data_IF_706734255007
#
_entry.id   IF_706734255007
#
_cell.length_a   1.000
_cell.length_b   1.000
_cell.length_c   1.000
_cell.angle_alpha   90.00
_cell.angle_beta   90.00
_cell.angle_gamma   90.00
#
_symmetry.space_group_name_H-M   'P 1'
#
loop_
_entity.id
_entity.type
_entity.pdbx_description
1 polymer ?
#
# COMPACT_ATOMS: atom_id res chain seq x y z
N UNK A 1 -37.57 -14.54 6.81
CA UNK A 1 -37.17 -14.02 5.07
C UNK A 1 -35.87 -14.01 4.77
N UNK A 2 -35.30 -14.31 3.94
CA UNK A 2 -33.80 -14.67 3.52
C UNK A 2 -33.11 -13.14 3.50
N UNK A 3 -32.24 -13.09 4.40
CA UNK A 3 -30.55 -11.92 4.86
C UNK A 3 -29.93 -12.63 3.86
N UNK A 4 -30.26 -13.06 2.62
CA UNK A 4 -29.20 -13.32 1.89
C UNK A 4 -28.42 -11.11 1.28
N UNK A 5 -28.35 -10.82 1.91
CA UNK A 5 -28.11 -9.20 1.73
C UNK A 5 -26.35 -9.05 1.41
N UNK A 6 -25.60 -8.69 0.19
CA UNK A 6 -23.63 -9.07 -0.43
C UNK A 6 -23.53 -7.93 0.81
N UNK A 7 -22.16 -8.11 0.78
CA UNK A 7 -21.39 -7.39 1.66
C UNK A 7 -21.17 -5.38 1.61
N UNK A 8 -21.42 -5.51 0.22
CA UNK A 8 -21.67 -4.03 -0.12
C UNK A 8 -22.66 -3.52 0.36
N UNK A 9 -24.19 -4.18 0.10
CA UNK A 9 -25.26 -3.87 0.54
C UNK A 9 -25.49 -3.73 1.79
N UNK A 10 -24.97 -4.35 2.78
CA UNK A 10 -24.75 -4.15 4.40
C UNK A 10 -24.14 -2.79 4.75
N UNK A 11 -22.89 -2.64 3.69
CA UNK A 11 -22.00 -1.70 4.04
C UNK A 11 -23.08 -0.37 4.11
N UNK A 12 -23.42 -0.13 2.30
CA UNK A 12 -24.28 0.48 2.06
C UNK A 12 -25.34 0.82 3.37
N UNK A 13 -25.99 0.23 3.89
CA UNK A 13 -27.59 0.02 4.78
C UNK A 13 -26.46 0.63 6.32
N UNK A 14 -25.53 0.32 6.67
CA UNK A 14 -24.85 1.29 7.69
C UNK A 14 -24.71 2.68 7.29
N UNK A 15 -24.00 2.74 6.20
CA UNK A 15 -23.93 4.43 6.22
C UNK A 15 -25.11 5.06 5.89
N UNK A 16 -26.42 4.80 5.41
CA UNK A 16 -27.55 4.95 5.46
C UNK A 16 -28.30 5.18 6.41
N UNK A 17 -28.35 4.01 7.43
CA UNK A 17 -29.02 3.76 8.64
C UNK A 17 -28.98 5.17 9.42
N UNK A 18 -30.30 5.73 9.34
CA UNK A 18 -30.65 5.95 10.37
C UNK A 18 -31.22 5.99 12.12
N UNK A 19 -31.17 5.06 11.66
CA UNK A 19 -32.02 3.99 13.03
C UNK A 19 -30.62 3.17 14.06
N UNK A 20 -30.88 3.27 15.59
CA UNK A 20 -29.95 2.91 16.21
C UNK A 20 -30.06 1.45 15.92
N UNK A 21 -31.34 0.38 15.90
CA UNK A 21 -31.29 -0.59 15.74
C UNK A 21 -31.42 -1.15 14.13
N UNK A 22 -31.26 -0.64 12.90
CA UNK A 22 -30.67 -0.84 12.09
C UNK A 22 -29.54 -1.09 11.68
N UNK A 23 -28.90 0.12 12.17
CA UNK A 23 -27.38 0.17 12.16
C UNK A 23 -26.81 -1.22 12.94
N UNK A 24 -27.03 -1.51 14.50
CA UNK A 24 -26.76 -3.00 14.84
C UNK A 24 -27.08 -4.21 14.36
N UNK A 25 -28.15 -4.26 13.31
CA UNK A 25 -28.66 -5.34 12.49
C UNK A 25 -27.57 -5.51 11.22
N UNK A 26 -26.82 -4.64 10.87
CA UNK A 26 -26.44 -4.36 9.74
C UNK A 26 -24.38 -4.83 10.41
N UNK A 27 -24.38 -4.09 11.75
CA UNK A 27 -23.26 -4.54 11.92
C UNK A 27 -22.80 -5.96 12.69
N UNK A 28 -24.15 -6.77 13.19
CA UNK A 28 -24.04 -8.12 13.40
C UNK A 28 -24.11 -8.89 11.90
N UNK A 29 -24.38 -8.18 11.13
CA UNK A 29 -24.90 -9.30 10.05
C UNK A 29 -23.18 -9.50 9.12
N UNK A 30 -22.62 -7.83 9.34
CA UNK A 30 -21.08 -8.05 8.74
C UNK A 30 -19.91 -8.35 9.37
N UNK A 31 -20.12 -8.50 10.40
CA UNK A 31 -19.21 -9.28 11.42
C UNK A 31 -19.18 -10.97 10.99
N UNK A 32 -20.33 -11.40 10.20
CA UNK A 32 -20.40 -12.81 9.51
C UNK A 32 -19.41 -12.71 8.61
N UNK A 33 -19.17 -11.62 7.96
CA UNK A 33 -18.16 -11.85 7.11
C UNK A 33 -16.70 -11.93 7.00
N UNK A 34 -15.98 -12.57 6.05
CA UNK A 34 -14.31 -12.62 6.77
C UNK A 34 -13.92 -11.13 5.70
N UNK A 35 -13.32 -10.83 6.77
CA UNK A 35 -12.66 -9.36 6.39
C UNK A 35 -11.64 -10.10 4.81
N UNK A 36 -11.93 -9.14 4.28
CA UNK A 36 -11.03 -9.25 3.23
C UNK A 36 -9.84 -7.76 3.15
N UNK A 37 -8.67 -8.09 3.48
CA UNK A 37 -7.52 -6.62 2.99
C UNK A 37 -7.15 -6.24 1.40
N UNK A 38 -7.32 -5.62 1.67
CA UNK A 38 -6.88 -4.26 0.76
C UNK A 38 -5.63 -3.48 0.39
N UNK A 39 -4.81 -4.09 -0.30
CA UNK A 39 -3.32 -3.65 -0.27
C UNK A 39 -3.34 -2.65 -1.67
N UNK A 40 -4.40 -2.19 -2.05
CA UNK A 40 -4.48 -1.50 -3.81
C UNK A 40 -3.85 -0.05 -3.82
N UNK A 41 -4.09 0.50 -2.63
CA UNK A 41 -3.62 2.08 -2.32
C UNK A 41 -2.49 2.40 -1.42
N UNK A 42 -2.00 1.13 -0.85
CA UNK A 42 -0.75 1.21 0.11
C UNK A 42 0.27 2.20 -0.20
N UNK A 43 0.64 1.85 -1.26
CA UNK A 43 1.46 3.07 -1.60
C UNK A 43 1.24 4.43 -1.60
N UNK A 44 0.28 4.81 -1.79
CA UNK A 44 -0.32 5.83 -1.12
C UNK A 44 -0.47 6.80 -0.02
N UNK A 45 0.16 6.21 0.86
CA UNK A 45 0.35 6.05 2.30
C UNK A 45 0.76 7.50 2.99
N UNK A 46 1.19 8.51 2.23
CA UNK A 46 1.72 9.53 2.55
C UNK A 46 0.86 10.43 3.55
N UNK A 47 1.61 10.85 4.52
CA UNK A 47 0.96 11.68 5.35
C UNK A 47 -0.19 12.34 5.06
N UNK A 48 0.16 13.59 4.38
CA UNK A 48 -0.70 14.53 3.47
C UNK A 48 -2.08 13.84 3.30
N UNK A 49 -1.90 12.39 2.84
CA UNK A 49 -3.63 11.76 2.40
C UNK A 49 -4.39 11.51 3.09
N UNK A 50 -4.41 11.85 4.71
CA UNK A 50 -4.74 11.42 5.86
C UNK A 50 -5.27 12.24 6.71
N UNK A 51 -6.73 12.48 7.14
CA UNK A 51 -6.60 13.12 7.72
C UNK A 51 -8.02 12.59 9.05
N UNK A 52 -7.22 12.48 10.58
CA UNK A 52 -7.57 11.89 11.82
C UNK A 52 -8.92 12.95 11.94
N UNK A 53 -10.33 11.98 11.97
CA UNK A 53 -11.61 12.64 12.58
C UNK A 53 -11.80 11.75 14.01
N UNK A 54 -12.30 12.72 14.87
CA UNK A 54 -12.46 12.58 16.48
C UNK A 54 -13.59 12.97 16.52
N UNK A 55 -15.05 11.85 17.11
CA UNK A 55 -16.29 11.92 17.05
C UNK A 55 -16.54 11.92 18.48
N UNK A 56 -17.30 12.91 18.96
CA UNK A 56 -17.88 12.98 20.51
C UNK A 56 -18.77 11.70 20.69
N UNK A 57 -19.25 10.54 19.53
CA UNK A 57 -20.17 9.49 19.90
C UNK A 57 -19.27 8.48 19.19
N UNK A 58 -19.59 7.15 19.61
CA UNK A 58 -19.29 5.90 18.97
C UNK A 58 -20.31 5.88 17.08
N UNK A 59 -18.87 6.05 16.15
CA UNK A 59 -19.26 5.76 15.12
C UNK A 59 -18.64 3.88 14.57
N UNK A 60 -19.95 3.60 13.73
CA UNK A 60 -19.77 2.33 13.08
C UNK A 60 -19.35 2.69 11.68
N UNK A 61 -18.15 2.01 11.52
CA UNK A 61 -17.88 2.11 9.79
C UNK A 61 -17.25 0.68 9.52
N UNK A 62 -16.91 0.44 8.09
CA UNK A 62 -16.29 -0.62 7.80
C UNK A 62 -15.01 0.00 7.14
N UNK A 63 -14.08 -0.37 7.38
CA UNK A 63 -12.82 -0.19 7.44
C UNK A 63 -12.11 -0.76 5.99
N UNK A 64 -11.92 0.17 5.34
CA UNK A 64 -12.12 -0.39 3.60
C UNK A 64 -10.54 -0.86 3.44
N UNK A 65 -9.40 -1.25 3.99
CA UNK A 65 -8.14 -1.53 4.10
C UNK A 65 -8.59 -3.14 4.79
N UNK A 66 -8.79 -2.95 6.10
CA UNK A 66 -8.91 -4.45 6.31
C UNK A 66 -10.20 -5.28 6.46
N UNK A 67 -11.27 -4.74 5.57
CA UNK A 67 -12.63 -5.31 5.40
C UNK A 67 -13.25 -5.37 6.80
N UNK A 68 -12.87 -4.84 7.79
CA UNK A 68 -13.71 -5.32 9.41
C UNK A 68 -14.06 -3.98 9.43
N UNK A 69 -15.29 -4.59 10.08
CA UNK A 69 -16.36 -3.20 11.23
C UNK A 69 -16.10 -3.05 12.25
N UNK A 70 -15.99 -1.68 12.77
CA UNK A 70 -15.34 -1.21 13.63
C UNK A 70 -16.42 -0.19 14.05
N UNK A 71 -16.28 -0.20 15.90
CA UNK A 71 -17.29 0.73 16.13
C UNK A 71 -16.31 1.60 17.38
N UNK A 72 -15.63 3.01 17.17
CA UNK A 72 -14.73 3.84 17.68
C UNK A 72 -15.40 4.85 17.49
N UNK A 73 -14.76 6.24 18.80
CA UNK A 73 -14.95 7.16 18.81
C UNK A 73 -14.24 7.98 17.20
N UNK A 74 -12.75 7.55 16.76
CA UNK A 74 -12.30 8.05 15.50
C UNK A 74 -12.17 7.05 14.57
N UNK A 75 -12.13 8.21 13.12
CA UNK A 75 -11.69 7.18 11.94
C UNK A 75 -10.90 8.45 11.20
N UNK A 76 -10.28 7.46 10.66
CA UNK A 76 -9.18 8.43 9.39
C UNK A 76 -10.01 8.16 8.14
N UNK A 77 -9.91 9.33 7.63
CA UNK A 77 -10.52 9.46 6.06
C UNK A 77 -9.11 9.49 5.13
N UNK A 78 -8.85 8.58 4.08
CA UNK A 78 -7.65 8.16 3.48
C UNK A 78 -8.00 8.78 1.85
N UNK A 79 -7.33 10.14 1.52
CA UNK A 79 -7.72 10.44 0.33
C UNK A 79 -6.71 9.21 -0.63
N UNK A 80 -7.26 8.55 -1.53
CA UNK A 80 -6.78 7.65 -2.62
C UNK A 80 -7.52 8.09 -4.20
N UNK A 81 -6.89 7.52 -5.33
CA UNK A 81 -6.82 7.75 -6.39
C UNK A 81 -7.67 6.70 -6.71
N UNK A 82 -8.98 7.22 -7.50
CA UNK A 82 -9.84 6.28 -8.00
C UNK A 82 -9.90 5.35 -8.94
N UNK A 83 -9.05 6.04 -10.05
CA UNK A 83 -8.42 4.51 -11.05
C UNK A 83 -7.41 4.78 -10.97
N UNK A 84 -6.54 4.65 -12.32
CA UNK A 84 -5.15 4.52 -13.29
C UNK A 84 -5.28 6.25 -13.69
N UNK A 85 -6.21 6.73 -14.21
CA UNK A 85 -6.28 7.94 -14.07
C UNK A 85 -5.95 8.86 -12.70
N UNK A 86 -4.98 9.71 -12.27
CA UNK A 86 -4.50 10.50 -11.63
C UNK A 86 -5.01 11.72 -10.73
N UNK A 87 -6.51 12.08 -11.48
CA UNK A 87 -7.11 13.48 -11.85
C UNK A 87 -8.32 12.99 -10.66
N UNK A 88 -8.56 11.75 -10.54
CA UNK A 88 -10.20 11.31 -9.53
C UNK A 88 -9.45 11.11 -8.48
N UNK A 89 -9.63 11.43 -7.41
CA UNK A 89 -9.19 11.12 -5.87
C UNK A 89 -10.67 10.98 -5.24
N UNK A 90 -10.51 9.67 -4.73
CA UNK A 90 -12.10 9.25 -3.67
C UNK A 90 -11.74 9.33 -2.18
N UNK A 91 -12.47 9.98 -1.42
CA UNK A 91 -11.64 9.40 0.39
C UNK A 91 -12.44 8.42 0.73
N UNK A 92 -11.77 7.67 1.35
CA UNK A 92 -12.11 6.24 2.26
C UNK A 92 -11.82 6.41 3.54
N UNK A 93 -12.88 5.10 3.82
CA UNK A 93 -12.66 5.58 5.49
C UNK A 93 -12.24 4.26 5.78
N UNK A 94 -10.23 4.76 6.86
CA UNK A 94 -9.80 3.36 7.29
C UNK A 94 -9.87 3.43 8.65
N UNK A 95 -9.48 2.49 9.68
CA UNK A 95 -9.66 2.22 11.21
C UNK A 95 -8.12 3.09 11.88
N UNK A 96 -8.12 3.40 12.77
CA UNK A 96 -7.08 3.75 13.46
C UNK A 96 -5.72 2.58 13.63
N UNK A 97 -6.00 1.45 13.41
CA UNK A 97 -5.04 0.88 13.59
C UNK A 97 -4.08 0.23 11.99
N UNK A 98 -4.91 0.32 11.31
CA UNK A 98 -4.87 0.32 9.85
C UNK A 98 -3.76 1.98 9.76
N UNK A 99 -4.20 2.86 10.18
CA UNK A 99 -3.73 4.08 9.86
C UNK A 99 -2.33 4.10 10.37
N UNK A 100 -1.93 3.22 11.60
CA UNK A 100 -0.56 3.42 12.20
C UNK A 100 0.00 1.98 11.62
N UNK A 101 0.06 1.04 11.30
CA UNK A 101 0.41 0.37 10.16
C UNK A 101 1.00 1.02 9.19
N UNK A 102 0.38 1.65 8.41
CA UNK A 102 0.79 2.93 7.35
C UNK A 102 2.02 3.73 7.22
N UNK A 103 1.52 4.35 8.44
CA UNK A 103 2.76 5.31 8.91
C UNK A 103 3.42 5.07 9.63
N UNK A 104 3.68 3.68 9.95
CA UNK A 104 5.35 2.89 10.62
C UNK A 104 5.94 2.58 8.99
N UNK A 105 4.85 1.94 8.08
CA UNK A 105 5.54 1.55 6.88
C UNK A 105 6.27 2.92 6.04
N UNK A 106 5.54 4.00 6.59
CA UNK A 106 6.36 5.24 5.77
C UNK A 106 7.30 5.45 6.21
N UNK A 107 7.04 5.41 7.92
CA UNK A 107 8.93 5.62 8.74
C UNK A 107 9.62 4.51 8.65
N UNK A 108 9.99 3.44 8.36
CA UNK A 108 10.48 2.08 7.61
C UNK A 108 10.94 2.31 6.13
N UNK A 109 10.10 2.96 5.52
CA UNK A 109 10.97 3.33 3.62
C UNK A 109 11.72 4.38 3.91
N UNK A 110 11.09 5.83 4.78
CA UNK A 110 11.91 7.02 5.02
C UNK A 110 13.41 6.39 4.93
N UNK A 111 13.51 5.48 6.39
CA UNK A 111 14.95 4.53 7.12
C UNK A 111 15.57 4.45 6.53
N UNK A 112 15.03 3.41 5.51
CA UNK A 112 15.62 2.28 4.90
C UNK A 112 16.26 2.99 3.52
N UNK A 113 15.42 4.62 2.89
CA UNK A 113 16.08 4.80 1.87
C UNK A 113 17.35 6.05 2.30
N UNK A 114 17.28 6.43 3.55
CA UNK A 114 18.50 6.27 4.08
C UNK A 114 19.65 5.63 4.27
N UNK A 115 19.61 4.33 4.82
CA UNK A 115 20.39 4.01 5.09
C UNK A 115 21.34 3.53 4.20
N UNK A 116 20.38 3.19 3.14
CA UNK A 116 21.00 2.81 1.25
C UNK A 116 21.76 4.20 1.04
N UNK A 117 21.27 5.20 0.82
CA UNK A 117 22.40 6.71 1.07
C UNK A 117 23.47 6.82 1.44
N UNK A 118 23.11 6.25 2.91
CA UNK A 118 24.23 6.25 3.65
C UNK A 118 25.21 5.24 3.39
N UNK A 119 25.17 4.34 2.82
CA UNK A 119 25.68 2.90 2.14
C UNK A 119 25.11 1.78 3.58
N UNK A 120 25.19 1.75 4.30
CA UNK A 120 24.39 0.69 5.42
C UNK A 120 23.88 -0.66 4.88
N UNK A 121 23.40 -0.14 3.53
CA UNK A 121 22.74 -1.35 3.22
C UNK A 121 22.92 -1.43 1.70
N UNK A 122 23.42 -2.82 1.14
CA UNK A 122 24.15 -2.86 0.38
C UNK A 122 22.70 -2.81 -0.46
N UNK A 123 23.01 -2.24 -2.26
CA UNK A 123 22.33 -2.36 -3.57
C UNK A 123 22.15 -3.73 -3.64
N UNK A 124 21.31 -4.38 -3.96
CA UNK A 124 20.53 -5.12 -3.92
C UNK A 124 20.48 -6.30 -2.76
N UNK A 125 20.48 -6.03 -1.59
CA UNK A 125 20.32 -7.45 -0.45
C UNK A 125 18.84 -7.18 0.00
N UNK A 126 18.04 -7.22 -0.61
CA UNK A 126 16.89 -6.43 0.21
C UNK A 126 15.89 -8.12 -0.50
N UNK A 127 15.03 -8.96 0.41
CA UNK A 127 14.24 -9.86 0.65
C UNK A 127 13.58 -9.88 -0.17
N UNK A 128 13.70 -10.38 -1.48
CA UNK A 128 12.51 -10.95 -2.57
C UNK A 128 11.24 -9.80 -3.28
N UNK A 129 11.96 -8.84 -3.63
CA UNK A 129 11.00 -7.82 -4.32
C UNK A 129 12.10 -6.97 -5.23
N UNK A 130 12.54 -7.92 -6.56
CA UNK A 130 12.67 -7.17 -7.30
C UNK A 130 11.72 -6.29 -7.93
N UNK A 131 12.34 -4.89 -7.78
CA UNK A 131 11.73 -4.15 -9.10
C UNK A 131 11.92 -4.12 -10.51
N UNK A 132 11.38 -4.92 -11.25
CA UNK A 132 11.36 -5.63 -12.70
C UNK A 132 11.52 -4.23 -13.99
N UNK A 133 11.52 -3.11 -13.33
CA UNK A 133 11.50 -1.52 -14.25
C UNK A 133 13.42 -1.69 -14.32
N UNK A 134 14.26 -2.12 -13.37
CA UNK A 134 15.59 -1.71 -13.69
C UNK A 134 16.45 -1.99 -14.25
N UNK A 135 16.43 -3.40 -14.78
CA UNK A 135 17.17 -4.17 -15.40
C UNK A 135 16.88 -4.44 -16.96
N UNK A 136 16.37 -3.46 -17.36
CA UNK A 136 16.60 -3.56 -19.56
C UNK A 136 17.26 -2.26 -19.80
N UNK A 137 17.94 -1.91 -18.80
CA UNK A 137 18.81 -0.36 -19.82
C UNK A 137 20.06 -0.39 -19.46
N UNK A 138 20.50 -1.58 -18.92
CA UNK A 138 22.14 -1.97 -18.09
C UNK A 138 22.98 -2.91 -19.30
N UNK A 139 22.14 -3.77 -20.27
CA UNK A 139 22.83 -5.11 -20.48
C UNK A 139 23.39 -4.56 -22.02
N UNK A 140 23.59 -3.64 -22.27
CA UNK A 140 23.95 -3.10 -23.97
C UNK A 140 25.11 -2.76 -24.02
N UNK A 141 26.29 -3.26 -22.91
CA UNK A 141 27.60 -2.99 -23.01
C UNK A 141 28.74 -3.42 -22.58
N UNK A 142 28.73 -4.91 -22.36
CA UNK A 142 30.04 -6.06 -22.27
C UNK A 142 30.46 -7.10 -23.22
N UNK A 143 30.78 -6.91 -24.29
CA UNK A 143 31.06 -7.69 -24.94
C UNK A 143 32.48 -7.19 -25.76
N UNK A 144 33.53 -7.64 -25.21
CA UNK A 144 34.82 -7.56 -25.96
C UNK A 144 35.88 -8.08 -24.84
N UNK A 145 36.20 -9.08 -24.77
CA UNK A 145 37.26 -9.85 -24.20
C UNK A 145 37.41 -11.50 -23.97
N UNK A 146 37.65 -11.62 -25.24
CA UNK A 146 38.30 -13.08 -25.89
C UNK A 146 39.11 -13.38 -27.06
N UNK A 147 40.15 -13.24 -27.77
CA UNK A 147 40.90 -13.99 -26.85
C UNK A 147 42.11 -14.81 -28.41
N UNK A 148 43.23 -14.23 -28.35
CA UNK A 148 44.35 -15.36 -28.99
C UNK A 148 45.40 -14.95 -28.62
N UNK A 149 46.27 -15.88 -28.80
CA UNK A 149 48.06 -16.18 -28.74
C UNK A 149 48.84 -15.55 -29.55
N UNK A 150 49.72 -15.52 -29.28
CA UNK A 150 51.40 -15.46 -29.71
C UNK A 150 51.84 -14.78 -31.26
N UNK A 151 53.14 -14.29 -30.64
CA UNK A 151 54.35 -14.07 -31.91
C UNK A 151 55.03 -13.19 -32.22
N UNK A 152 56.11 -13.02 -32.18
CA UNK A 152 57.18 -12.21 -32.97
C UNK A 152 56.95 -10.65 -33.34
N UNK A 153 57.83 -10.03 -32.56
CA UNK A 153 59.09 -9.71 -33.19
C UNK A 153 59.92 -8.49 -33.10
N UNK A 154 60.95 -8.11 -32.15
CA UNK A 154 61.97 -7.47 -32.15
C UNK A 154 61.95 -6.41 -33.66
N UNK A 155 62.16 -5.07 -33.18
CA UNK A 155 63.10 -4.45 -34.34
C UNK A 155 62.91 -2.78 -33.23
N UNK A 156 64.61 -2.56 -32.40
CA UNK A 156 65.03 -1.33 -32.82
C UNK A 156 65.72 -0.94 -33.97
N UNK A 157 66.19 0.77 -33.84
CA UNK A 157 66.51 1.51 -34.71
C UNK A 157 65.98 1.98 -35.90
N UNK A 158 66.07 2.95 -36.24
CA UNK A 158 66.96 4.25 -35.80
C UNK A 158 66.56 5.81 -36.35
#
# INVERSE_FOLDING_TARGET
MANNLTKRELIELLDCAKNSKERNKAVKLLKRFDPVWNYQWDDHHQKENFQVKEFNYIIAFCCARCGKVKQQKQKVFWTVPKDESADKTKKIGICYQCFNQLREMEHTNKLRAQHQKQGLVPKGMGFGLVDHVSTLNGMANQGQYAGAASSSAFKAAS
#
